data_IF_996875220405
#
_entry.id   IF_996875220405
#
_cell.length_a   1.000
_cell.length_b   1.000
_cell.length_c   1.000
_cell.angle_alpha   90.00
_cell.angle_beta   90.00
_cell.angle_gamma   90.00
#
_symmetry.space_group_name_H-M   'P 1'
#
loop_
_entity.id
_entity.type
_entity.pdbx_description
1 polymer ?
#
# COMPACT_ATOMS: atom_id res chain seq x y z
N UNK A 1 -22.38 23.51 -37.74
CA UNK A 1 -22.13 23.39 -39.11
C UNK A 1 -20.66 24.03 -39.05
N UNK A 2 -20.09 22.61 -39.75
CA UNK A 2 -18.41 22.73 -40.18
C UNK A 2 -17.93 23.56 -41.00
N UNK A 3 -16.91 24.55 -41.42
CA UNK A 3 -15.46 23.47 -42.21
C UNK A 3 -14.44 24.42 -41.12
N UNK A 4 -13.57 24.42 -41.47
CA UNK A 4 -12.76 23.12 -42.39
C UNK A 4 -11.50 22.50 -42.77
N UNK A 5 -11.38 21.72 -42.96
CA UNK A 5 -9.77 21.03 -43.19
C UNK A 5 -8.67 21.44 -43.86
N UNK A 6 -7.21 21.03 -43.56
CA UNK A 6 -6.16 20.63 -45.07
C UNK A 6 -4.87 21.64 -44.13
N UNK A 7 -3.13 21.26 -44.45
CA UNK A 7 -3.05 20.23 -45.64
C UNK A 7 -1.61 19.60 -44.64
N UNK A 8 -1.20 17.95 -45.29
CA UNK A 8 -0.31 17.50 -45.24
C UNK A 8 0.68 18.22 -45.69
N UNK A 9 2.23 18.35 -45.59
CA UNK A 9 3.06 17.58 -46.56
C UNK A 9 4.41 17.42 -46.17
N UNK A 10 4.81 15.94 -46.11
CA UNK A 10 5.77 15.72 -46.43
C UNK A 10 7.43 16.35 -45.98
N UNK A 11 8.21 15.12 -45.15
CA UNK A 11 9.46 14.48 -45.89
C UNK A 11 10.59 15.16 -46.51
N UNK A 12 11.86 14.40 -46.55
CA UNK A 12 12.56 14.32 -45.95
C UNK A 12 14.19 14.88 -46.43
N UNK A 13 15.20 13.80 -46.15
CA UNK A 13 16.80 14.35 -45.99
C UNK A 13 17.77 14.89 -45.13
N UNK A 14 18.89 14.75 -45.05
CA UNK A 14 19.77 13.52 -45.55
C UNK A 14 20.67 14.05 -44.35
N UNK A 15 21.66 13.02 -43.80
CA UNK A 15 22.94 12.73 -44.25
C UNK A 15 24.22 13.65 -44.33
N UNK A 16 25.21 13.47 -43.57
CA UNK A 16 26.48 12.59 -43.67
C UNK A 16 27.64 12.69 -42.77
N UNK A 17 28.11 12.21 -41.91
CA UNK A 17 29.44 12.32 -41.44
C UNK A 17 30.94 13.15 -41.64
N UNK A 18 32.03 13.03 -41.24
CA UNK A 18 32.70 11.99 -40.06
C UNK A 18 33.97 13.13 -39.33
N UNK A 19 34.43 12.38 -38.69
CA UNK A 19 36.02 12.26 -38.50
C UNK A 19 36.72 12.83 -37.13
N UNK A 20 37.88 12.42 -37.03
CA UNK A 20 38.57 12.91 -35.78
C UNK A 20 38.87 11.67 -34.28
N UNK A 21 39.77 11.05 -34.28
CA UNK A 21 40.78 10.65 -34.01
C UNK A 21 41.33 10.82 -32.51
N UNK A 22 41.01 10.06 -31.69
CA UNK A 22 42.17 8.71 -31.63
C UNK A 22 43.26 9.00 -30.80
N UNK A 23 43.76 8.30 -29.85
CA UNK A 23 45.03 8.26 -29.35
C UNK A 23 45.13 6.93 -28.39
N UNK A 24 45.66 5.83 -28.27
CA UNK A 24 46.45 4.63 -27.77
C UNK A 24 47.26 5.03 -26.88
N UNK A 25 47.64 4.47 -25.20
CA UNK A 25 48.74 3.58 -25.74
C UNK A 25 48.77 3.25 -23.84
N UNK A 26 49.69 1.67 -23.56
CA UNK A 26 49.39 0.61 -23.28
C UNK A 26 49.94 -0.19 -21.85
N UNK A 27 49.41 -1.20 -21.88
CA UNK A 27 50.25 -2.67 -20.54
C UNK A 27 50.47 -2.18 -18.93
N UNK A 28 50.68 -3.46 -18.56
CA UNK A 28 50.05 -5.14 -19.09
C UNK A 28 50.03 -5.84 -17.39
N UNK A 29 49.20 -6.92 -17.13
CA UNK A 29 49.45 -8.24 -17.04
C UNK A 29 48.35 -9.27 -16.85
N UNK A 30 48.95 -10.53 -17.33
CA UNK A 30 48.14 -11.57 -17.73
C UNK A 30 47.91 -12.67 -16.79
N UNK A 31 46.45 -13.28 -16.99
CA UNK A 31 46.16 -14.16 -15.61
C UNK A 31 44.97 -15.16 -16.66
N UNK A 32 45.32 -15.99 -16.70
CA UNK A 32 44.44 -16.81 -17.89
C UNK A 32 43.36 -17.46 -17.24
N UNK A 33 42.22 -17.23 -17.75
CA UNK A 33 41.56 -18.90 -18.08
C UNK A 33 40.58 -18.59 -18.82
N UNK A 34 40.37 -19.00 -20.17
CA UNK A 34 39.25 -19.98 -20.49
C UNK A 34 38.05 -20.09 -20.13
N UNK A 35 36.91 -19.65 -21.18
CA UNK A 35 36.74 -19.12 -22.33
C UNK A 35 35.48 -19.70 -22.70
N UNK A 36 35.08 -19.19 -23.98
CA UNK A 36 33.78 -19.16 -24.73
C UNK A 36 32.93 -18.00 -24.89
N UNK A 37 32.69 -17.61 -26.24
CA UNK A 37 31.74 -16.27 -26.70
C UNK A 37 30.54 -16.89 -26.61
N UNK A 38 29.48 -15.65 -27.01
CA UNK A 38 28.80 -14.82 -27.47
C UNK A 38 27.44 -16.01 -28.64
N UNK A 39 26.40 -15.37 -29.29
CA UNK A 39 25.92 -14.13 -28.93
C UNK A 39 24.10 -14.67 -28.75
N UNK A 40 23.65 -13.40 -28.43
CA UNK A 40 21.93 -13.01 -29.16
C UNK A 40 20.98 -13.91 -29.82
N UNK A 41 20.06 -13.98 -29.41
CA UNK A 41 18.71 -13.44 -30.12
C UNK A 41 17.90 -13.57 -29.22
N UNK A 42 16.58 -12.64 -29.28
CA UNK A 42 14.96 -11.99 -28.43
C UNK A 42 14.68 -13.65 -29.36
N UNK A 43 13.66 -14.44 -28.88
CA UNK A 43 12.40 -14.86 -29.04
C UNK A 43 11.40 -15.16 -28.10
N UNK A 44 10.64 -14.39 -28.39
CA UNK A 44 8.88 -14.62 -27.21
C UNK A 44 8.80 -15.61 -26.78
N UNK A 45 8.99 -16.17 -25.96
CA UNK A 45 8.74 -17.44 -24.83
C UNK A 45 6.95 -17.22 -24.37
N UNK A 46 6.12 -17.50 -25.09
CA UNK A 46 4.88 -17.80 -24.30
C UNK A 46 4.80 -17.69 -22.70
N UNK A 47 3.20 -17.00 -22.35
CA UNK A 47 2.19 -17.50 -21.19
C UNK A 47 2.42 -19.61 -21.03
N UNK A 48 3.68 -19.58 -20.20
CA UNK A 48 3.26 -20.66 -19.36
C UNK A 48 2.81 -20.32 -17.86
N UNK A 49 1.56 -19.96 -18.37
CA UNK A 49 0.72 -20.31 -16.49
C UNK A 49 1.00 -21.76 -16.03
N UNK A 50 2.07 -22.05 -15.67
CA UNK A 50 1.74 -23.40 -15.01
C UNK A 50 0.96 -23.02 -14.23
N UNK A 51 0.14 -23.55 -13.64
CA UNK A 51 -0.77 -23.73 -12.65
C UNK A 51 0.43 -24.45 -11.63
N UNK A 52 1.39 -23.69 -10.93
CA UNK A 52 1.32 -24.77 -9.96
C UNK A 52 0.59 -25.16 -9.03
N UNK A 53 0.03 -26.02 -9.42
CA UNK A 53 -0.46 -27.17 -8.80
C UNK A 53 -0.03 -26.76 -6.85
N UNK A 54 -0.93 -26.91 -6.32
CA UNK A 54 -0.96 -26.48 -4.39
C UNK A 54 0.29 -27.30 -3.75
N UNK A 55 1.18 -26.99 -3.62
CA UNK A 55 2.26 -28.33 -2.47
C UNK A 55 1.21 -27.26 -1.58
N UNK A 56 0.63 -27.89 -1.17
CA UNK A 56 -0.28 -28.45 0.37
C UNK A 56 0.99 -29.09 1.29
N UNK A 57 0.94 -27.97 1.73
CA UNK A 57 2.14 -28.56 2.88
C UNK A 57 1.73 -29.29 3.76
N UNK A 58 2.31 -30.36 3.76
CA UNK A 58 2.48 -31.35 4.64
C UNK A 58 3.94 -31.47 5.01
N UNK A 59 4.13 -30.58 5.94
CA UNK A 59 5.72 -30.85 6.85
C UNK A 59 5.82 -30.48 7.93
N UNK A 60 6.34 -30.98 9.25
CA UNK A 60 6.37 -30.85 10.34
C UNK A 60 6.92 -29.82 11.30
N UNK A 61 6.63 -28.66 10.32
CA UNK A 61 7.25 -27.16 11.02
C UNK A 61 5.74 -26.54 11.99
N UNK A 62 6.72 -26.18 12.91
CA UNK A 62 5.82 -26.26 14.18
C UNK A 62 5.05 -24.77 13.75
N UNK A 63 3.58 -24.84 14.00
CA UNK A 63 2.86 -23.91 14.62
C UNK A 63 3.53 -22.51 14.57
N UNK A 64 3.33 -21.76 13.82
CA UNK A 64 4.27 -20.48 13.64
C UNK A 64 3.59 -19.02 12.85
N UNK A 65 3.76 -17.81 13.38
CA UNK A 65 3.05 -16.89 12.58
C UNK A 65 3.78 -16.28 11.09
N UNK A 66 4.39 -17.25 11.17
CA UNK A 66 5.61 -16.70 9.91
C UNK A 66 4.23 -16.60 8.33
N UNK A 67 3.60 -17.13 8.28
CA UNK A 67 2.70 -17.55 6.80
C UNK A 67 1.31 -16.70 6.89
N UNK A 68 0.83 -16.43 8.77
CA UNK A 68 -0.88 -16.07 9.04
C UNK A 68 -0.42 -14.35 8.67
N UNK A 69 -1.45 -14.01 7.83
CA UNK A 69 -1.65 -12.52 7.82
C UNK A 69 -3.24 -12.02 8.48
N UNK A 70 -2.78 -11.25 8.86
CA UNK A 70 -3.66 -10.39 10.31
C UNK A 70 -4.13 -9.44 9.84
N UNK A 71 -5.46 -8.81 10.00
CA UNK A 71 -6.24 -7.61 9.42
C UNK A 71 -5.29 -6.47 10.21
N UNK A 72 -5.41 -5.09 9.52
CA UNK A 72 -4.74 -4.37 10.68
C UNK A 72 -5.30 -3.78 11.64
N UNK A 73 -4.72 -3.55 12.69
CA UNK A 73 -5.30 -3.24 14.42
C UNK A 73 -5.33 -4.81 15.30
N UNK A 74 -4.72 -5.74 14.07
CA UNK A 74 -4.87 -7.20 14.86
C UNK A 74 -2.83 -7.21 14.67
N UNK A 75 -2.33 -8.34 15.51
CA UNK A 75 -1.18 -9.40 15.17
C UNK A 75 -1.65 -10.56 15.46
N UNK A 76 -0.94 -11.71 14.50
CA UNK A 76 -0.50 -12.98 14.88
C UNK A 76 -0.03 -13.20 15.83
N UNK A 77 -0.69 -13.95 17.00
CA UNK A 77 -0.01 -14.90 18.26
C UNK A 77 -0.52 -16.19 18.16
N UNK A 78 0.38 -17.22 18.96
CA UNK A 78 0.11 -18.28 18.97
C UNK A 78 -0.81 -18.57 20.24
N UNK A 79 -1.93 -19.47 19.96
CA UNK A 79 -3.04 -20.13 21.41
C UNK A 79 -2.14 -20.77 21.68
N UNK A 80 -2.10 -20.26 23.35
CA UNK A 80 -1.90 -21.03 24.38
C UNK A 80 -2.30 -22.43 24.75
N UNK A 81 -3.20 -22.24 24.34
CA UNK A 81 -4.11 -23.66 24.27
C UNK A 81 -4.24 -24.80 23.74
N UNK A 82 -3.97 -23.75 21.71
CA UNK A 82 -4.28 -25.09 20.93
C UNK A 82 -2.70 -25.14 20.24
N UNK A 83 -1.54 -24.22 20.90
CA UNK A 83 -0.49 -23.90 20.07
C UNK A 83 -0.51 -23.93 18.24
N UNK A 84 -2.40 -23.34 17.53
CA UNK A 84 -2.29 -22.67 16.62
C UNK A 84 -2.16 -21.38 16.71
N UNK A 85 -1.36 -20.26 15.13
CA UNK A 85 -1.64 -19.41 14.98
C UNK A 85 -3.04 -18.80 15.11
N UNK A 86 -2.95 -17.61 16.00
CA UNK A 86 -4.55 -16.77 15.45
C UNK A 86 -4.33 -15.16 15.92
N UNK A 87 -5.38 -14.21 15.10
CA UNK A 87 -5.01 -13.16 15.12
C UNK A 87 -5.63 -12.72 16.07
N UNK A 88 -5.10 -11.77 16.70
CA UNK A 88 -6.10 -11.26 18.34
C UNK A 88 -5.76 -9.34 17.91
N UNK A 89 -6.45 -8.62 18.39
CA UNK A 89 -6.73 -7.14 18.50
C UNK A 89 -5.11 -6.55 18.76
N UNK A 90 -5.05 -5.37 18.86
CA UNK A 90 -3.52 -4.90 19.46
C UNK A 90 -3.93 -4.53 20.46
N UNK A 91 -3.36 -4.87 21.87
CA UNK A 91 -3.39 -4.04 23.06
C UNK A 91 -3.28 -2.99 23.02
N UNK A 92 -2.80 -2.46 22.60
CA UNK A 92 -2.46 -0.90 22.77
C UNK A 92 -1.64 -0.82 21.26
N UNK A 93 -1.50 0.88 21.06
CA UNK A 93 -0.85 1.17 19.55
C UNK A 93 0.28 2.32 20.43
N UNK A 94 1.61 2.85 19.54
CA UNK A 94 2.47 3.43 20.11
C UNK A 94 1.51 4.32 19.85
N UNK A 95 1.84 5.52 21.28
CA UNK A 95 1.27 6.58 21.35
C UNK A 95 1.83 7.91 20.27
N UNK A 96 1.01 8.59 19.58
CA UNK A 96 1.44 9.62 18.72
C UNK A 96 0.14 10.10 18.19
N UNK A 97 0.09 11.29 18.01
CA UNK A 97 -0.97 12.01 17.29
C UNK A 97 -1.19 12.69 15.76
N UNK A 98 -1.73 11.82 15.22
CA UNK A 98 -2.12 12.34 13.40
C UNK A 98 -3.31 11.84 13.11
N UNK A 99 -4.61 12.65 13.81
CA UNK A 99 -5.36 12.32 13.69
C UNK A 99 -6.38 11.94 12.35
N UNK A 100 -7.26 11.06 12.38
CA UNK A 100 -7.92 10.10 11.14
C UNK A 100 -9.13 10.65 11.20
N UNK A 101 -10.29 10.82 10.21
CA UNK A 101 -11.53 10.34 10.28
C UNK A 101 -12.22 9.01 9.94
N UNK A 102 -12.80 8.51 11.05
CA UNK A 102 -13.22 7.16 10.55
C UNK A 102 -14.40 7.09 10.08
N UNK A 103 -15.30 6.16 8.61
CA UNK A 103 -16.42 6.13 8.42
C UNK A 103 -17.50 6.03 9.24
N UNK A 104 -17.39 5.93 10.69
CA UNK A 104 -18.21 5.88 11.49
C UNK A 104 -18.53 7.08 12.09
N UNK A 105 -17.51 8.07 11.55
CA UNK A 105 -18.16 9.76 11.97
C UNK A 105 -17.11 10.19 13.10
N UNK A 106 -16.14 9.57 13.37
CA UNK A 106 -15.05 9.16 14.58
C UNK A 106 -14.01 9.97 14.55
N UNK A 107 -13.24 10.52 15.43
CA UNK A 107 -11.87 10.98 15.26
C UNK A 107 -11.00 9.15 15.87
N UNK A 108 -10.22 9.11 15.79
CA UNK A 108 -8.91 8.95 16.04
C UNK A 108 -7.59 9.14 16.04
N UNK A 109 -7.16 9.24 17.37
CA UNK A 109 -5.72 9.61 17.81
C UNK A 109 -4.80 9.58 16.29
N UNK A 110 -4.84 8.26 15.84
CA UNK A 110 -3.96 8.19 14.72
C UNK A 110 -4.43 6.81 14.04
N UNK A 111 -3.80 6.18 12.71
CA UNK A 111 -3.93 5.24 12.12
C UNK A 111 -4.30 4.01 12.86
N UNK A 112 -3.22 3.34 13.80
CA UNK A 112 -3.39 2.25 14.41
C UNK A 112 -4.75 2.18 15.31
N UNK A 113 -5.09 3.31 16.31
CA UNK A 113 -5.73 3.47 16.63
C UNK A 113 -7.52 3.17 16.26
N UNK A 114 -7.65 3.89 14.95
CA UNK A 114 -8.86 3.23 14.00
C UNK A 114 -9.00 1.99 13.75
N UNK A 115 -7.57 1.09 13.38
CA UNK A 115 -7.79 0.38 12.98
C UNK A 115 -7.56 -0.91 14.29
N UNK A 116 -7.36 -0.43 15.06
CA UNK A 116 -6.99 -1.69 16.32
C UNK A 116 -8.90 -1.45 16.91
N UNK A 117 -9.66 -0.64 17.03
CA UNK A 117 -10.86 -0.16 17.41
C UNK A 117 -11.92 -0.96 16.34
N UNK A 118 -11.63 -0.91 15.43
CA UNK A 118 -12.03 -1.21 14.00
C UNK A 118 -12.33 -3.19 14.41
N UNK A 119 -11.02 -3.65 14.80
CA UNK A 119 -10.51 -5.15 15.05
C UNK A 119 -11.46 -5.53 16.36
N UNK A 120 -11.21 -4.73 17.20
CA UNK A 120 -12.13 -4.50 19.00
C UNK A 120 -13.98 -4.80 18.50
N UNK A 121 -14.10 -4.20 17.73
CA UNK A 121 -15.53 -3.93 17.04
C UNK A 121 -16.26 -4.94 16.13
N UNK A 122 -15.45 -5.21 15.91
CA UNK A 122 -15.36 -6.60 14.92
C UNK A 122 -16.03 -5.92 13.40
N UNK A 123 -15.58 -4.22 13.41
CA UNK A 123 -16.21 -3.94 11.86
C UNK A 123 -15.50 -2.98 11.17
N UNK A 124 -15.85 -3.01 9.66
CA UNK A 124 -15.34 -2.34 8.82
C UNK A 124 -14.99 -0.92 9.06
N UNK A 125 -14.05 -0.14 9.82
CA UNK A 125 -13.85 1.64 10.04
C UNK A 125 -12.97 1.41 9.21
N UNK A 126 -12.78 2.57 7.81
CA UNK A 126 -12.49 3.24 6.81
C UNK A 126 -12.04 4.45 7.16
N UNK A 127 -10.76 5.15 6.95
CA UNK A 127 -10.45 6.48 6.96
C UNK A 127 -11.78 7.24 5.60
N UNK A 128 -11.90 7.90 6.04
CA UNK A 128 -13.23 8.80 5.27
C UNK A 128 -12.42 10.26 5.41
N UNK A 129 -12.97 11.58 4.46
CA UNK A 129 -12.10 12.72 4.45
C UNK A 129 -13.08 13.26 5.74
N UNK A 130 -12.20 14.21 6.24
CA UNK A 130 -12.19 14.94 7.91
C UNK A 130 -13.49 15.73 7.78
N UNK A 131 -13.61 16.35 6.71
CA UNK A 131 -15.11 17.10 6.92
C UNK A 131 -16.27 16.31 6.78
N UNK A 132 -16.22 14.80 6.67
CA UNK A 132 -17.50 13.84 6.90
C UNK A 132 -17.13 13.77 8.19
N UNK A 133 -16.98 13.79 8.93
CA UNK A 133 -16.57 14.02 10.26
C UNK A 133 -17.43 15.18 10.72
N UNK A 134 -16.39 16.30 10.59
CA UNK A 134 -17.47 17.39 11.18
C UNK A 134 -18.61 17.86 11.18
N UNK A 135 -19.40 17.38 9.64
CA UNK A 135 -20.61 17.59 8.90
C UNK A 135 -21.78 16.61 10.12
N UNK A 136 -21.23 15.50 10.46
CA UNK A 136 -22.03 14.84 11.83
C UNK A 136 -21.96 15.44 13.02
N UNK A 137 -21.16 16.06 13.82
CA UNK A 137 -21.27 16.90 14.82
C UNK A 137 -22.09 17.76 14.81
N UNK A 138 -21.83 18.26 13.66
CA UNK A 138 -23.21 19.67 13.00
C UNK A 138 -24.62 19.42 13.38
N UNK A 139 -25.26 18.28 13.01
CA UNK A 139 -26.23 17.56 12.99
C UNK A 139 -26.99 17.40 14.30
N UNK A 140 -25.96 16.93 15.04
CA UNK A 140 -25.85 16.30 16.66
C UNK A 140 -26.25 17.70 17.20
N UNK A 141 -25.98 18.55 16.81
CA UNK A 141 -25.58 19.89 17.37
C UNK A 141 -27.06 20.44 16.93
N UNK A 142 -27.79 20.60 15.74
CA UNK A 142 -29.08 21.14 15.57
C UNK A 142 -30.10 20.49 15.71
N UNK A 143 -29.53 18.73 16.71
CA UNK A 143 -30.79 18.28 17.23
C UNK A 143 -31.05 18.48 19.00
N UNK A 144 -29.77 18.75 19.25
CA UNK A 144 -30.22 19.60 20.79
C UNK A 144 -30.33 20.90 21.11
N UNK A 145 -30.71 21.97 19.54
CA UNK A 145 -31.15 23.75 19.50
C UNK A 145 -32.85 23.53 18.74
N UNK A 146 -33.09 22.20 18.94
CA UNK A 146 -34.78 22.30 18.99
C UNK A 146 -35.78 22.15 20.26
N UNK A 147 -34.76 21.52 20.77
CA UNK A 147 -35.52 21.12 22.70
C UNK A 147 -34.94 22.61 23.10
N UNK A 148 -36.08 23.86 23.35
CA UNK A 148 -35.49 25.27 23.46
C UNK A 148 -36.01 24.62 25.69
N UNK A 149 -34.91 25.47 26.21
CA UNK A 149 -35.35 25.91 27.18
C UNK A 149 -34.65 24.86 28.62
N UNK A 150 -33.99 25.28 29.42
CA UNK A 150 -33.62 25.55 30.17
C UNK A 150 -32.57 25.18 31.17
N UNK A 151 -31.53 26.47 31.07
CA UNK A 151 -30.77 26.27 32.27
C UNK A 151 -28.88 25.83 32.31
N UNK A 152 -28.19 26.64 32.05
CA UNK A 152 -27.21 26.88 32.31
C UNK A 152 -27.00 26.46 33.80
N UNK A 153 -26.04 25.75 34.78
CA UNK A 153 -25.18 26.66 35.67
C UNK A 153 -23.31 26.28 35.08
N UNK A 154 -22.91 27.55 35.25
CA UNK A 154 -21.34 27.22 35.48
C UNK A 154 -21.21 26.07 36.42
N UNK A 155 -20.03 25.17 36.40
CA UNK A 155 -18.98 24.92 37.44
C UNK A 155 -18.37 24.35 36.60
N UNK A 156 -16.74 24.73 36.17
CA UNK A 156 -15.67 24.47 36.75
C UNK A 156 -14.88 25.00 38.07
N UNK A 157 -14.49 24.16 38.76
CA UNK A 157 -13.40 23.96 39.74
C UNK A 157 -12.78 23.62 39.58
#
# INVERSE_FOLDING_TARGET
MKPGRLWLHLALLGASLPAGLGWMEPGPSRGLHTGVREPRTEESRSFEVTRREGLSGHDGLPASCGKKFCSRGSRCMLSRETGEPECRCLEACRPSYMPVCGSDGRFYENHCELHRAACLLERKIVIVHSKDCFLKDSTKKSSDSILGFHLSPRSHY
#
